data_IF_542726141583
#
_entry.id   IF_542726141583
#
_cell.length_a   1.000
_cell.length_b   1.000
_cell.length_c   1.000
_cell.angle_alpha   90.00
_cell.angle_beta   90.00
_cell.angle_gamma   90.00
#
_symmetry.space_group_name_H-M   'P 1'
#
loop_
_entity.id
_entity.type
_entity.pdbx_description
1 polymer ?
#
# COMPACT_ATOMS: atom_id res chain seq x y z
N UNK A 1 -52.68 12.90 -68.77
CA UNK A 1 -53.34 11.74 -68.11
C UNK A 1 -52.22 11.39 -67.00
N UNK A 2 -52.12 11.68 -65.90
CA UNK A 2 -52.69 10.44 -65.08
C UNK A 2 -51.50 8.89 -65.32
N UNK A 3 -51.02 8.48 -64.11
CA UNK A 3 -51.59 7.74 -63.01
C UNK A 3 -50.33 7.90 -62.06
N UNK A 4 -50.44 8.31 -60.72
CA UNK A 4 -49.75 8.03 -59.72
C UNK A 4 -50.30 6.64 -59.67
N UNK A 5 -48.70 5.22 -58.65
CA UNK A 5 -49.69 3.76 -58.35
C UNK A 5 -48.09 3.71 -57.12
N UNK A 6 -48.62 4.01 -55.88
CA UNK A 6 -47.70 3.14 -54.87
C UNK A 6 -48.04 1.95 -54.66
N UNK A 7 -47.30 1.08 -54.65
CA UNK A 7 -47.23 0.30 -53.45
C UNK A 7 -45.83 -0.24 -52.71
N UNK A 8 -45.62 -0.52 -51.42
CA UNK A 8 -44.88 -0.57 -50.81
C UNK A 8 -44.28 -1.94 -51.02
N UNK A 9 -43.49 -1.91 -50.64
CA UNK A 9 -42.53 -3.56 -49.84
C UNK A 9 -41.83 -3.29 -48.72
N UNK A 10 -42.18 -3.51 -47.50
CA UNK A 10 -41.63 -3.68 -46.58
C UNK A 10 -40.48 -4.91 -46.22
N UNK A 11 -39.31 -4.16 -45.98
CA UNK A 11 -38.54 -5.35 -45.59
C UNK A 11 -37.52 -5.04 -44.75
N UNK A 12 -37.57 -4.90 -43.63
CA UNK A 12 -36.76 -4.48 -42.50
C UNK A 12 -35.53 -5.62 -42.62
N UNK A 13 -34.03 -5.39 -43.01
CA UNK A 13 -33.29 -6.04 -43.01
C UNK A 13 -31.47 -5.52 -42.66
N UNK A 14 -31.76 -4.31 -42.41
CA UNK A 14 -30.97 -3.39 -42.19
C UNK A 14 -30.87 -3.25 -39.77
N UNK A 15 -31.37 -3.80 -39.10
CA UNK A 15 -31.65 -3.68 -37.85
C UNK A 15 -30.93 -4.95 -36.58
N UNK A 16 -29.82 -5.21 -37.69
CA UNK A 16 -28.65 -5.71 -36.86
C UNK A 16 -27.38 -5.90 -36.67
N UNK A 17 -26.95 -4.16 -36.64
CA UNK A 17 -26.23 -3.76 -36.56
C UNK A 17 -25.68 -2.92 -35.28
N UNK A 18 -26.59 -2.89 -34.16
CA UNK A 18 -26.97 -2.64 -32.68
C UNK A 18 -26.91 -3.51 -31.80
N UNK A 19 -25.80 -4.42 -31.74
CA UNK A 19 -25.63 -5.52 -30.29
C UNK A 19 -24.32 -5.82 -30.30
N UNK A 20 -23.49 -4.68 -30.33
CA UNK A 20 -22.10 -4.51 -29.61
C UNK A 20 -22.33 -3.99 -28.54
N UNK A 21 -23.12 -4.66 -27.53
CA UNK A 21 -23.24 -4.42 -26.32
C UNK A 21 -21.76 -4.53 -25.44
N UNK A 22 -20.46 -3.77 -25.96
CA UNK A 22 -19.16 -3.60 -24.96
C UNK A 22 -19.40 -4.49 -23.85
N UNK A 23 -19.38 -5.58 -23.27
CA UNK A 23 -19.16 -5.95 -22.08
C UNK A 23 -17.59 -5.41 -21.64
N UNK A 24 -18.03 -4.12 -20.93
CA UNK A 24 -16.46 -3.95 -20.49
C UNK A 24 -16.27 -4.66 -19.05
N UNK A 25 -15.38 -5.65 -19.24
CA UNK A 25 -15.05 -6.19 -17.96
C UNK A 25 -14.20 -5.62 -17.10
N UNK A 26 -14.87 -5.07 -16.35
CA UNK A 26 -14.37 -4.91 -14.73
C UNK A 26 -13.49 -5.81 -14.56
N UNK A 27 -11.72 -5.71 -15.41
CA UNK A 27 -10.83 -6.42 -14.66
C UNK A 27 -10.32 -5.67 -13.54
N UNK A 28 -10.80 -6.60 -11.89
CA UNK A 28 -10.69 -6.12 -11.08
C UNK A 28 -9.02 -6.04 -10.89
N UNK A 29 -8.61 -4.97 -10.56
CA UNK A 29 -7.08 -4.84 -10.83
C UNK A 29 -6.62 -5.61 -9.36
N UNK A 30 -5.82 -6.38 -9.58
CA UNK A 30 -5.44 -7.02 -8.07
C UNK A 30 -4.25 -6.19 -7.48
N UNK A 31 -4.67 -5.57 -6.34
CA UNK A 31 -3.35 -5.00 -5.23
C UNK A 31 -2.05 -5.29 -5.86
N UNK A 32 -1.24 -4.00 -6.17
CA UNK A 32 0.22 -4.29 -6.31
C UNK A 32 0.75 -4.37 -4.85
N UNK A 33 0.11 -4.19 -3.30
CA UNK A 33 0.64 -3.59 -2.50
C UNK A 33 -0.46 -3.22 -1.37
N UNK A 34 0.42 -3.11 -0.32
CA UNK A 34 -0.29 -2.77 0.82
C UNK A 34 0.41 -1.79 1.01
N UNK A 35 -1.01 -0.39 1.54
CA UNK A 35 0.03 1.03 2.67
C UNK A 35 -0.50 0.52 4.29
N UNK A 36 0.70 1.01 4.62
CA UNK A 36 0.46 1.28 6.11
C UNK A 36 1.73 2.19 6.44
N UNK A 37 1.14 2.51 7.74
CA UNK A 37 1.54 3.52 8.75
C UNK A 37 0.96 3.86 9.73
N UNK A 38 1.67 5.63 10.15
CA UNK A 38 0.58 6.09 11.04
C UNK A 38 0.50 7.42 10.75
N UNK A 39 -0.64 7.85 10.98
CA UNK A 39 -1.11 9.50 10.68
C UNK A 39 -1.46 9.57 9.24
N UNK A 40 -1.82 11.00 8.71
CA UNK A 40 -2.11 10.98 7.31
C UNK A 40 -1.62 11.00 6.26
N UNK A 41 -2.10 10.33 4.91
CA UNK A 41 -1.07 10.19 3.86
C UNK A 41 -2.26 10.27 2.19
N UNK A 42 -1.95 11.09 1.34
CA UNK A 42 -2.05 11.72 0.28
C UNK A 42 -2.36 10.34 -0.89
N UNK A 43 -3.57 9.58 -1.03
CA UNK A 43 -3.46 8.90 -1.63
C UNK A 43 -4.42 9.49 -2.91
N UNK A 44 -3.86 8.98 -4.45
CA UNK A 44 -3.89 9.42 -5.24
C UNK A 44 -4.75 11.07 -5.17
N UNK A 45 -4.09 11.85 -4.43
CA UNK A 45 -5.06 13.38 -4.23
C UNK A 45 -6.17 13.32 -3.01
N UNK A 46 -6.36 12.08 -2.39
CA UNK A 46 -7.68 11.97 -1.12
C UNK A 46 -6.79 11.83 0.14
N UNK A 47 -6.93 12.52 0.96
CA UNK A 47 -6.38 12.43 2.63
C UNK A 47 -7.02 11.33 2.94
N UNK A 48 -6.02 10.31 3.60
CA UNK A 48 -6.45 9.20 4.08
C UNK A 48 -5.84 9.00 5.48
N UNK A 49 -6.24 8.46 6.64
CA UNK A 49 -6.00 8.14 7.55
C UNK A 49 -5.66 6.75 7.90
N UNK A 50 -4.22 6.53 8.45
CA UNK A 50 -3.14 5.17 8.08
C UNK A 50 -3.44 4.52 9.82
N UNK A 51 -4.25 5.80 10.77
CA UNK A 51 -3.71 5.23 12.23
C UNK A 51 -5.53 4.09 12.38
N UNK A 52 -6.71 4.77 11.43
CA UNK A 52 -7.33 3.64 11.30
C UNK A 52 -7.98 2.76 10.51
N UNK A 53 -6.83 2.26 9.55
CA UNK A 53 -6.88 1.30 8.93
C UNK A 53 -5.43 0.32 9.10
N UNK A 54 -5.80 -1.04 9.13
CA UNK A 54 -4.38 -2.19 9.92
C UNK A 54 -3.50 -2.09 8.28
N UNK A 55 -4.43 -1.62 6.97
CA UNK A 55 -3.45 -2.15 5.65
C UNK A 55 -4.93 -1.52 4.90
N UNK A 56 -4.16 -0.66 3.97
CA UNK A 56 -5.19 -0.04 2.72
C UNK A 56 -4.24 -0.96 1.25
N UNK A 57 -5.15 -1.61 0.25
CA UNK A 57 -4.61 -1.68 -0.75
C UNK A 57 -4.33 -0.77 -1.62
N UNK A 58 -2.75 -1.06 -2.49
CA UNK A 58 -2.83 -0.37 -3.77
C UNK A 58 -3.06 -0.68 -4.70
N UNK A 59 -3.42 0.11 -5.74
CA UNK A 59 -3.36 -0.50 -7.16
C UNK A 59 -2.63 0.31 -8.14
N UNK A 60 -2.16 -0.54 -9.07
CA UNK A 60 -1.26 0.27 -9.92
C UNK A 60 -1.80 1.63 -11.02
N UNK A 61 -0.79 2.30 -10.37
CA UNK A 61 -0.94 3.49 -10.78
C UNK A 61 -1.65 5.01 -9.49
N UNK A 62 -1.70 4.32 -8.44
CA UNK A 62 -1.83 4.80 -7.50
C UNK A 62 -0.31 5.39 -7.01
N UNK A 63 -0.86 7.06 -6.91
CA UNK A 63 0.29 7.76 -6.12
C UNK A 63 0.20 8.46 -4.57
N UNK A 64 0.99 8.35 -3.81
CA UNK A 64 0.71 8.30 -2.03
C UNK A 64 1.84 9.07 -2.33
N UNK A 65 1.07 9.97 -1.33
CA UNK A 65 2.18 11.78 -0.52
C UNK A 65 2.15 11.36 1.14
N UNK A 66 3.12 11.13 1.40
CA UNK A 66 3.56 11.65 2.61
C UNK A 66 3.39 12.93 3.11
N UNK A 67 2.70 13.23 4.24
CA UNK A 67 2.67 14.69 4.85
C UNK A 67 3.90 15.36 5.86
N UNK A 68 3.25 14.50 7.68
CA UNK A 68 4.20 14.89 8.57
C UNK A 68 4.87 13.53 9.00
N UNK A 69 4.45 12.33 8.36
CA UNK A 69 5.12 11.18 9.04
C UNK A 69 5.26 10.26 7.67
N UNK A 70 6.36 9.28 8.16
CA UNK A 70 6.64 8.81 6.69
C UNK A 70 5.39 7.34 7.02
N UNK A 71 5.12 6.36 5.54
CA UNK A 71 4.57 5.40 5.11
C UNK A 71 5.64 4.32 4.63
N UNK A 72 4.91 2.97 5.22
CA UNK A 72 5.42 1.69 4.53
C UNK A 72 4.91 1.22 3.29
N UNK A 73 5.51 1.12 2.35
CA UNK A 73 4.25 0.27 1.64
C UNK A 73 5.28 -1.10 1.33
N UNK A 74 4.10 -2.34 1.80
CA UNK A 74 4.51 -3.66 1.16
C UNK A 74 4.73 -3.63 0.01
N UNK A 75 4.78 -3.89 -1.43
CA UNK A 75 4.81 -4.87 -2.36
C UNK A 75 4.33 -6.07 -2.59
N UNK A 76 3.68 -6.61 -3.32
CA UNK A 76 3.27 -8.28 -3.10
C UNK A 76 3.87 -9.32 -3.24
N UNK A 77 5.43 -9.07 -3.73
CA UNK A 77 6.60 -9.66 -3.72
C UNK A 77 7.54 -9.74 -2.61
N UNK A 78 6.44 -8.95 -1.47
CA UNK A 78 7.29 -8.64 -0.03
C UNK A 78 8.33 -8.02 0.09
N UNK A 79 8.82 -7.24 -1.13
CA UNK A 79 9.79 -5.95 -0.97
C UNK A 79 8.82 -4.91 -0.01
N UNK A 80 9.91 -4.15 0.72
CA UNK A 80 9.19 -2.97 1.80
C UNK A 80 10.20 -1.57 1.23
N UNK A 81 9.23 -0.80 1.22
CA UNK A 81 9.34 0.51 0.39
C UNK A 81 9.67 1.39 2.09
N UNK A 82 10.04 2.22 2.53
CA UNK A 82 9.76 3.41 3.41
C UNK A 82 9.76 4.63 2.45
N UNK A 83 8.47 5.18 2.73
CA UNK A 83 8.70 6.34 1.98
C UNK A 83 8.52 7.43 3.14
N UNK A 84 9.43 8.59 2.86
CA UNK A 84 10.32 9.27 3.89
C UNK A 84 8.93 10.27 4.21
N UNK A 85 8.86 11.25 5.17
CA UNK A 85 7.60 12.31 5.45
C UNK A 85 8.04 13.17 4.14
N UNK A 86 7.12 14.10 3.87
CA UNK A 86 6.94 14.79 3.02
C UNK A 86 7.43 14.30 1.78
N UNK A 87 7.02 13.30 1.53
CA UNK A 87 7.66 12.43 -0.05
C UNK A 87 6.39 12.08 -0.70
N UNK A 88 6.46 11.90 -2.25
CA UNK A 88 5.58 11.23 -2.90
C UNK A 88 6.12 10.43 -3.99
N UNK A 89 5.49 9.29 -3.75
CA UNK A 89 5.53 8.16 -4.95
C UNK A 89 4.70 7.69 -5.49
N UNK A 90 4.66 7.36 -6.98
CA UNK A 90 3.66 6.30 -7.70
C UNK A 90 4.47 4.96 -7.93
N UNK A 91 3.44 4.47 -7.71
CA UNK A 91 3.38 2.92 -7.91
C UNK A 91 2.97 2.22 -9.22
N UNK A 92 3.54 1.25 -9.58
CA UNK A 92 3.13 1.07 -11.38
C UNK A 92 3.44 -0.89 -10.77
N UNK A 93 2.59 -1.55 -10.94
CA UNK A 93 2.79 -2.80 -10.81
C UNK A 93 1.57 -3.67 -12.26
N UNK A 94 2.62 -5.11 -13.09
CA UNK A 94 1.82 -6.20 -13.36
C UNK A 94 1.91 -7.40 -13.30
N UNK A 95 1.52 -8.23 -12.49
CA UNK A 95 2.23 -9.35 -12.06
C UNK A 95 3.19 -9.66 -11.02
N UNK A 96 4.34 -9.81 -11.34
CA UNK A 96 5.32 -9.58 -9.92
C UNK A 96 6.64 -8.41 -10.55
N UNK A 97 6.41 -7.97 -11.23
CA UNK A 97 7.04 -6.42 -12.36
C UNK A 97 6.43 -5.12 -11.38
N UNK A 98 7.13 -4.61 -10.92
CA UNK A 98 6.96 -3.17 -10.32
C UNK A 98 7.59 -2.26 -11.07
N UNK A 99 7.16 -1.19 -10.88
CA UNK A 99 7.55 0.12 -10.60
C UNK A 99 7.36 1.23 -9.83
N UNK A 100 8.61 1.74 -9.44
CA UNK A 100 8.43 2.61 -8.37
C UNK A 100 8.96 3.89 -8.98
N UNK A 101 8.20 4.87 -8.93
CA UNK A 101 8.57 6.89 -9.42
C UNK A 101 8.83 7.48 -8.25
N UNK A 102 9.67 7.95 -7.60
CA UNK A 102 9.79 8.69 -6.33
C UNK A 102 9.57 9.78 -7.20
N UNK A 103 8.72 11.10 -7.33
CA UNK A 103 8.11 11.88 -7.85
C UNK A 103 8.76 13.38 -6.62
N UNK A 104 9.03 13.16 -5.33
CA UNK A 104 9.26 14.53 -5.01
C UNK A 104 9.87 13.52 -3.30
N UNK A 105 11.11 13.66 -2.46
CA UNK A 105 11.52 13.82 -1.35
C UNK A 105 12.19 12.48 -1.56
N UNK A 106 12.28 11.56 -0.12
CA UNK A 106 13.17 10.34 -0.29
C UNK A 106 12.70 8.89 0.03
N UNK A 107 12.89 8.21 -0.40
CA UNK A 107 12.29 6.83 -0.54
C UNK A 107 13.26 5.71 0.05
N UNK A 108 13.49 5.18 1.11
CA UNK A 108 14.42 4.16 1.26
C UNK A 108 13.88 2.61 0.99
N UNK A 109 14.59 1.61 0.40
CA UNK A 109 13.52 0.41 -0.01
C UNK A 109 14.73 -1.06 0.46
N UNK A 110 13.89 -1.98 0.35
CA UNK A 110 14.47 -2.89 1.12
C UNK A 110 13.76 -4.32 -0.26
N UNK A 111 14.37 -4.44 -1.36
CA UNK A 111 13.88 -5.25 -2.04
C UNK A 111 14.36 -6.65 -1.27
N UNK A 112 13.07 -7.84 -2.02
CA UNK A 112 13.89 -9.49 -2.01
C UNK A 112 14.72 -9.75 -3.14
N UNK A 113 15.87 -10.23 -2.96
CA UNK A 113 16.96 -10.78 -3.90
C UNK A 113 16.49 -11.30 -5.11
N UNK A 114 14.83 -11.95 -5.75
CA UNK A 114 14.38 -12.34 -6.92
C UNK A 114 13.44 -11.38 -7.18
N UNK A 115 13.64 -9.69 -6.78
CA UNK A 115 12.60 -8.98 -6.79
C UNK A 115 12.82 -8.22 -8.52
N UNK A 116 11.70 -8.26 -9.47
CA UNK A 116 11.94 -7.53 -10.51
C UNK A 116 11.81 -5.76 -10.45
N UNK A 117 11.74 -5.55 -8.88
CA UNK A 117 11.32 -4.29 -8.95
C UNK A 117 12.21 -3.03 -9.41
N UNK A 118 12.13 -2.13 -10.29
CA UNK A 118 12.79 -1.11 -10.20
C UNK A 118 12.31 0.43 -9.82
N UNK A 119 13.11 1.02 -9.51
CA UNK A 119 13.17 2.47 -8.63
C UNK A 119 13.75 3.53 -9.37
N UNK A 120 12.93 4.41 -9.78
CA UNK A 120 12.57 5.39 -10.40
C UNK A 120 13.01 7.02 -10.06
N UNK A 121 13.71 7.62 -9.91
CA UNK A 121 13.65 9.03 -9.86
C UNK A 121 13.39 9.87 -10.72
N UNK A 122 11.93 10.51 -10.36
CA UNK A 122 11.20 11.09 -11.24
C UNK A 122 11.35 10.46 -12.91
N UNK A 123 11.34 9.90 -13.61
CA UNK A 123 11.95 9.53 -14.76
C UNK A 123 12.93 8.91 -15.04
N UNK A 124 14.12 9.47 -14.38
CA UNK A 124 15.40 8.50 -14.23
C UNK A 124 15.84 6.84 -13.36
N UNK A 125 15.89 6.31 -14.30
CA UNK A 125 16.22 4.64 -13.53
C UNK A 125 16.94 5.36 -12.51
N UNK A 126 17.00 4.01 -11.65
CA UNK A 126 18.29 4.49 -10.83
C UNK A 126 18.89 3.62 -10.74
N UNK A 127 20.50 3.79 -11.09
CA UNK A 127 21.10 2.64 -11.74
C UNK A 127 21.22 1.47 -10.28
N UNK A 128 20.99 0.49 -10.33
CA UNK A 128 20.67 -0.37 -9.10
C UNK A 128 21.47 -1.43 -9.18
N UNK A 129 22.99 -1.36 -9.75
CA UNK A 129 23.51 -2.36 -9.46
C UNK A 129 23.95 -3.26 -8.54
N UNK A 130 22.64 -4.50 -8.42
CA UNK A 130 22.57 -5.20 -7.71
C UNK A 130 22.00 -5.27 -5.84
N UNK A 131 21.93 -4.25 -5.90
CA UNK A 131 21.50 -3.68 -3.95
C UNK A 131 20.09 -3.95 -3.76
N UNK A 132 19.78 -5.14 -2.63
CA UNK A 132 18.26 -5.66 -2.32
C UNK A 132 18.14 -4.68 -1.19
N UNK A 133 19.19 -3.35 -0.94
CA UNK A 133 18.65 -2.30 0.03
C UNK A 133 19.48 -1.08 -0.37
N UNK A 134 18.67 -0.14 -0.43
CA UNK A 134 19.14 1.62 -0.53
C UNK A 134 18.33 2.40 -0.44
N UNK A 135 18.64 3.77 -0.60
CA UNK A 135 17.78 4.84 -0.40
C UNK A 135 17.87 6.19 -1.63
N UNK A 136 16.69 6.41 -1.96
CA UNK A 136 16.83 7.47 -3.41
C UNK A 136 16.47 8.55 -2.64
N UNK A 137 17.08 9.98 -2.75
CA UNK A 137 16.87 11.11 -2.42
C UNK A 137 16.80 11.92 -3.37
N UNK A 138 15.50 12.97 -3.82
CA UNK A 138 15.55 13.92 -5.13
C UNK A 138 16.25 15.34 -4.24
N UNK A 139 17.19 15.70 -4.51
CA UNK A 139 17.28 17.24 -4.05
C UNK A 139 17.41 18.26 -5.08
N UNK A 140 16.76 18.96 -5.63
CA UNK A 140 16.37 19.72 -6.60
C UNK A 140 16.83 19.92 -8.13
N UNK A 141 16.34 18.81 -8.08
CA UNK A 141 16.70 17.64 -9.97
C UNK A 141 18.13 17.22 -9.81
N UNK A 142 19.03 16.75 -8.81
CA UNK A 142 19.75 15.81 -8.70
C UNK A 142 19.06 14.57 -7.86
N UNK A 143 19.19 13.54 -8.29
CA UNK A 143 19.01 11.67 -7.97
C UNK A 143 20.34 11.73 -7.14
N UNK A 144 20.26 11.85 -5.89
CA UNK A 144 21.41 11.30 -4.86
C UNK A 144 20.90 9.73 -4.72
N UNK A 145 21.33 8.83 -5.49
CA UNK A 145 20.87 7.14 -4.61
C UNK A 145 22.62 6.63 -3.72
N UNK A 146 22.11 6.44 -2.81
CA UNK A 146 22.52 5.62 -1.80
C UNK A 146 22.74 4.42 -1.32
N UNK A 147 23.84 3.37 -1.86
CA UNK A 147 23.94 2.35 -0.67
C UNK A 147 23.88 2.48 0.77
N UNK A 148 22.65 2.67 1.33
CA UNK A 148 22.10 2.34 2.57
C UNK A 148 22.26 1.31 3.50
N UNK A 149 23.33 1.17 4.13
CA UNK A 149 23.08 0.16 5.06
C UNK A 149 22.12 0.89 5.99
N UNK A 150 20.93 0.52 6.23
CA UNK A 150 19.82 0.72 7.28
C UNK A 150 19.59 1.73 8.17
N UNK A 151 18.65 3.03 8.08
CA UNK A 151 17.79 3.17 8.80
C UNK A 151 16.78 1.77 8.99
N UNK A 152 16.70 1.94 10.13
CA UNK A 152 16.01 0.26 10.80
C UNK A 152 14.22 0.07 10.14
N UNK A 153 13.97 -0.18 9.05
CA UNK A 153 12.89 -1.25 8.37
C UNK A 153 12.96 -2.37 9.38
N UNK A 154 12.94 -2.21 10.80
CA UNK A 154 13.05 -3.27 11.73
C UNK A 154 12.22 -3.01 12.99
N UNK A 155 10.81 -2.42 12.58
CA UNK A 155 10.09 -2.17 13.15
C UNK A 155 8.45 -1.34 12.90
N UNK A 156 7.94 -2.40 11.65
CA UNK A 156 6.62 -2.06 11.27
C UNK A 156 6.34 -4.07 11.34
N UNK A 157 5.24 -4.13 12.52
CA UNK A 157 5.09 -5.43 12.79
C UNK A 157 4.64 -6.40 11.97
N UNK A 158 5.51 -7.58 11.93
CA UNK A 158 4.48 -8.96 11.59
C UNK A 158 2.70 -8.59 12.12
N UNK A 159 2.46 -10.24 10.58
CA UNK A 159 1.09 -10.19 11.27
C UNK A 159 0.67 -10.37 12.59
N UNK A 160 -0.43 -10.06 13.07
CA UNK A 160 -0.93 -10.56 14.89
C UNK A 160 -0.99 -12.09 14.34
N UNK A 161 0.29 -12.45 15.64
CA UNK A 161 0.38 -13.82 15.71
C UNK A 161 -1.19 -13.90 16.66
N UNK A 162 -1.75 -15.09 16.31
CA UNK A 162 -3.34 -15.28 17.24
C UNK A 162 -3.08 -15.17 18.66
N UNK A 163 -3.36 -14.26 19.10
CA UNK A 163 -3.65 -14.50 20.38
C UNK A 163 -3.54 -15.67 21.14
N UNK A 164 -2.05 -15.82 21.99
CA UNK A 164 -2.28 -17.37 22.95
C UNK A 164 -3.12 -16.74 24.24
N UNK A 165 -4.35 -17.81 24.25
CA UNK A 165 -5.50 -17.13 25.51
C UNK A 165 -4.49 -17.75 26.39
N UNK A 166 -4.39 -15.91 27.61
CA UNK A 166 -4.02 -16.33 29.08
C UNK A 166 -4.76 -17.62 29.31
N UNK A 167 -4.52 -18.44 30.06
CA UNK A 167 -5.11 -19.13 31.08
C UNK A 167 -5.25 -18.75 32.51
N UNK A 168 -6.35 -19.04 33.09
CA UNK A 168 -6.48 -18.54 34.71
C UNK A 168 -6.17 -19.38 35.38
N UNK A 169 -5.02 -18.40 36.01
CA UNK A 169 -4.66 -19.09 37.40
C UNK A 169 -5.34 -19.28 38.14
N UNK A 170 -6.14 -20.43 38.74
CA UNK A 170 -6.82 -20.79 39.70
C UNK A 170 -6.34 -20.73 41.25
N UNK A 171 -6.74 -19.53 41.96
CA UNK A 171 -6.08 -19.27 43.23
C UNK A 171 -7.45 -20.36 44.12
N UNK A 172 -6.76 -21.68 44.56
CA UNK A 172 -7.24 -22.56 45.01
C UNK A 172 -6.81 -22.31 46.80
N UNK A 173 -7.72 -22.07 47.61
CA UNK A 173 -7.92 -22.62 49.06
C UNK A 173 -6.88 -21.72 50.03
N UNK A 174 -7.22 -20.65 50.80
CA UNK A 174 -7.30 -20.92 52.59
C UNK A 174 -8.01 -19.27 52.70
N UNK A 175 -8.64 -19.48 53.92
CA UNK A 175 -9.07 -18.76 54.55
C UNK A 175 -8.24 -17.64 55.66
N UNK A 176 -8.26 -16.11 55.54
CA UNK A 176 -7.24 -15.66 56.12
C UNK A 176 -8.28 -14.53 57.13
N UNK A 177 -9.18 -15.11 58.33
CA UNK A 177 -9.76 -14.03 58.95
C UNK A 177 -8.90 -12.97 59.78
N UNK A 178 -9.79 -12.31 59.79
CA UNK A 178 -9.67 -10.91 60.82
C UNK A 178 -7.99 -10.60 61.11
N UNK A 179 -8.26 -8.93 61.40
CA UNK A 179 -7.60 -7.93 62.32
C UNK A 179 -5.92 -8.03 62.54
N UNK A 180 -5.46 -6.75 61.74
CA UNK A 180 -4.41 -6.02 62.42
C UNK A 180 -3.75 -5.37 61.06
N UNK A 181 -3.22 -4.36 61.06
CA UNK A 181 -3.31 -2.98 61.97
C UNK A 181 -1.74 -2.20 61.21
N UNK A 182 -1.98 -1.14 61.23
CA UNK A 182 -0.67 -0.11 60.95
C UNK A 182 0.25 -0.52 60.06
N UNK A 183 0.23 0.21 58.97
CA UNK A 183 2.29 0.59 58.74
C UNK A 183 2.19 0.46 57.30
N UNK A 184 2.30 1.61 56.84
CA UNK A 184 3.68 1.89 55.24
C UNK A 184 3.96 1.04 54.92
N UNK A 185 4.01 1.77 53.39
CA UNK A 185 5.23 1.32 52.30
C UNK A 185 5.26 0.24 50.86
N UNK A 186 4.81 0.46 49.90
CA UNK A 186 5.49 -0.26 49.12
C UNK A 186 4.82 -1.18 48.40
N UNK A 187 3.87 -0.53 47.05
CA UNK A 187 3.60 -1.96 46.15
C UNK A 187 3.19 -0.69 44.59
N UNK A 188 3.59 -0.88 43.96
CA UNK A 188 3.90 -2.62 43.00
C UNK A 188 5.08 -2.06 42.19
N UNK A 189 5.74 -2.63 41.92
CA UNK A 189 6.45 -3.45 40.53
C UNK A 189 5.81 -3.47 39.84
#
# INVERSE_FOLDING_TARGET
MSKRGNTMLKGTFLGLILLLAGHQCLLAQSPVGTLGGKGMVRLSGNLVSLTSLSSLPLVSGDVVGTTGESAIIQLKDRSRLLVEKNSKVKVEGSGDKFSIYLLEGSLSYRLIPSSQTRIFAQNQAVNSALQSVGSVTLSSGAVVSSPKASPQIHAIAAAPEPAKKASPKECKDKPCDKNCGKGNDDKCS
#
